data_IF_151715768118
#
_entry.id   IF_151715768118
#
_cell.length_a   1.000
_cell.length_b   1.000
_cell.length_c   1.000
_cell.angle_alpha   90.00
_cell.angle_beta   90.00
_cell.angle_gamma   90.00
#
_symmetry.space_group_name_H-M   'P 1'
#
loop_
_entity.id
_entity.type
_entity.pdbx_description
1 polymer ?
#
# COMPACT_ATOMS: atom_id res chain seq x y z
N UNK A 1 1.84 25.91 1.52
CA UNK A 1 0.39 26.13 2.78
C UNK A 1 -0.70 25.96 2.64
N UNK A 2 -1.26 24.97 2.76
CA UNK A 2 -3.22 24.80 2.44
C UNK A 2 -3.75 26.36 3.11
N UNK A 3 -4.82 26.79 2.98
CA UNK A 3 -5.82 27.41 3.54
C UNK A 3 -6.52 26.81 4.58
N UNK A 4 -7.39 27.72 5.66
CA UNK A 4 -8.03 27.21 7.00
C UNK A 4 -9.05 26.22 6.31
N UNK A 5 -9.15 24.87 6.84
CA UNK A 5 -10.29 24.15 6.20
C UNK A 5 -11.46 24.20 7.12
N UNK A 6 -12.68 24.11 6.71
CA UNK A 6 -13.67 23.87 6.92
C UNK A 6 -13.50 22.99 8.62
N UNK A 7 -15.08 23.03 9.68
CA UNK A 7 -14.62 21.72 10.59
C UNK A 7 -14.96 20.54 10.06
N UNK A 8 -14.33 19.31 10.70
CA UNK A 8 -14.40 17.99 9.97
C UNK A 8 -13.51 17.02 11.17
N UNK A 9 -14.38 15.84 11.11
CA UNK A 9 -13.57 14.87 11.45
C UNK A 9 -12.46 14.09 11.28
N UNK A 10 -11.65 12.89 11.32
CA UNK A 10 -10.40 12.21 11.17
C UNK A 10 -11.26 11.10 10.32
N UNK A 11 -11.65 10.61 9.11
CA UNK A 11 -12.18 9.69 8.49
C UNK A 11 -11.30 8.20 7.96
N UNK A 12 -10.31 8.64 7.38
CA UNK A 12 -9.34 7.30 7.03
C UNK A 12 -7.72 8.16 7.14
N UNK A 13 -6.39 7.37 7.01
CA UNK A 13 -5.41 8.07 6.49
C UNK A 13 -4.36 6.68 5.65
N UNK A 14 -4.21 7.36 4.84
CA UNK A 14 -3.29 6.47 3.90
C UNK A 14 -2.05 7.35 3.76
N UNK A 15 -0.76 5.96 4.25
CA UNK A 15 0.24 6.71 4.16
C UNK A 15 1.47 5.35 2.63
N UNK A 16 1.86 5.94 2.17
CA UNK A 16 2.39 5.27 0.92
C UNK A 16 3.79 5.54 1.16
N UNK A 17 4.73 4.76 0.88
CA UNK A 17 6.17 4.99 1.02
C UNK A 17 6.91 4.17 0.26
N UNK A 18 7.74 5.07 -1.08
CA UNK A 18 8.32 3.97 -2.16
C UNK A 18 9.57 4.58 -1.87
N UNK A 19 11.01 3.89 -2.03
CA UNK A 19 11.97 3.46 -1.83
C UNK A 19 12.83 3.17 -3.10
N UNK A 20 13.90 3.77 -3.75
CA UNK A 20 14.20 3.25 -5.00
C UNK A 20 15.71 2.68 -4.64
N UNK A 21 15.56 1.74 -5.19
CA UNK A 21 17.25 1.11 -5.15
C UNK A 21 18.06 1.14 -6.27
N UNK A 22 19.52 1.23 -6.99
CA UNK A 22 20.11 0.78 -7.69
C UNK A 22 20.43 -0.63 -7.38
N UNK A 23 20.30 -1.55 -8.96
CA UNK A 23 20.67 -3.08 -8.38
C UNK A 23 21.89 -2.96 -9.12
N UNK A 24 23.20 -3.97 -8.91
CA UNK A 24 24.42 -3.99 -9.62
C UNK A 24 24.14 -5.10 -11.28
N UNK A 25 22.95 -5.00 -11.53
CA UNK A 25 23.00 -5.80 -12.80
C UNK A 25 22.65 -4.48 -13.84
N UNK A 26 22.25 -3.22 -13.27
CA UNK A 26 21.98 -1.86 -13.45
C UNK A 26 20.30 -1.59 -14.00
N UNK A 27 19.64 -2.77 -13.06
CA UNK A 27 18.58 -2.15 -13.30
C UNK A 27 17.73 -1.30 -11.81
N UNK A 28 16.38 -1.07 -11.75
CA UNK A 28 16.10 -0.31 -10.42
C UNK A 28 15.49 -0.93 -9.99
N UNK A 29 15.03 -1.47 -8.63
CA UNK A 29 14.02 -1.75 -7.89
C UNK A 29 12.75 -0.49 -7.25
N UNK A 30 11.94 -0.30 -7.28
CA UNK A 30 11.24 0.67 -6.72
C UNK A 30 9.87 -0.32 -5.56
N UNK A 31 10.47 -0.10 -4.18
CA UNK A 31 9.49 -0.78 -3.17
C UNK A 31 8.77 0.25 -2.93
N UNK A 32 7.33 -0.06 -2.48
CA UNK A 32 6.42 0.44 -1.97
C UNK A 32 5.89 0.21 -1.15
N UNK A 33 5.08 0.42 0.09
CA UNK A 33 4.43 0.19 1.64
C UNK A 33 2.97 0.96 0.95
N UNK A 34 2.02 0.46 1.30
CA UNK A 34 0.90 1.36 1.60
C UNK A 34 0.19 0.61 2.89
N UNK A 35 0.12 1.65 3.65
CA UNK A 35 -1.03 1.28 5.05
C UNK A 35 -2.48 1.77 5.12
N UNK A 36 -3.22 1.76 5.11
CA UNK A 36 -4.30 2.45 5.65
C UNK A 36 -5.31 2.16 6.74
N UNK A 37 -5.54 3.33 7.35
CA UNK A 37 -5.89 2.95 8.87
C UNK A 37 -7.48 4.09 9.07
N UNK A 38 -8.13 3.19 10.05
CA UNK A 38 -9.54 4.21 10.16
C UNK A 38 -9.02 4.67 11.61
N UNK A 39 -10.16 5.76 12.20
CA UNK A 39 -9.75 6.47 13.17
C UNK A 39 -11.65 5.66 14.27
N UNK A 40 -12.11 5.23 14.00
CA UNK A 40 -12.99 4.44 14.65
C UNK A 40 -13.08 2.78 14.35
N UNK A 41 -13.59 1.86 15.05
CA UNK A 41 -13.75 0.39 15.18
C UNK A 41 -14.48 0.49 14.10
N UNK A 42 -14.42 -0.33 12.45
CA UNK A 42 -13.99 -0.36 10.84
C UNK A 42 -14.05 -1.69 11.08
N UNK A 43 -15.53 -2.24 10.53
CA UNK A 43 -15.94 -3.57 10.24
C UNK A 43 -16.41 -3.77 8.76
N UNK A 44 -15.69 -4.75 7.78
CA UNK A 44 -15.44 -5.31 6.91
C UNK A 44 -15.30 -6.94 6.58
N UNK A 45 -15.72 -7.29 5.20
CA UNK A 45 -14.87 -8.79 4.70
C UNK A 45 -15.39 -9.72 6.03
N UNK A 46 -16.51 -9.04 7.26
CA UNK A 46 -16.64 -10.26 8.74
C UNK A 46 -15.62 -9.91 9.54
N UNK A 47 -14.61 -8.95 9.52
CA UNK A 47 -13.54 -8.66 10.93
C UNK A 47 -13.62 -7.73 10.77
N UNK A 48 -13.21 -7.03 12.03
CA UNK A 48 -13.42 -5.88 12.61
C UNK A 48 -12.04 -5.45 12.67
N UNK A 49 -11.95 -4.32 12.50
CA UNK A 49 -9.96 -3.40 12.65
C UNK A 49 -10.28 -2.06 13.74
N UNK A 50 -9.83 -2.27 14.66
CA UNK A 50 -9.67 -1.27 15.65
C UNK A 50 -8.53 -0.20 14.66
N UNK A 51 -9.03 0.86 15.95
CA UNK A 51 -8.40 2.38 14.94
C UNK A 51 -6.88 2.21 15.39
N UNK A 52 -5.84 2.73 14.18
CA UNK A 52 -4.86 2.16 14.10
C UNK A 52 -3.94 0.96 13.66
N UNK A 53 -5.18 0.26 13.49
CA UNK A 53 -5.07 -1.24 12.68
C UNK A 53 -4.97 -0.80 11.12
N UNK A 54 -3.56 -1.45 10.05
CA UNK A 54 -3.76 -0.87 9.07
C UNK A 54 -4.54 -2.43 8.21
N UNK A 55 -5.44 -2.08 7.60
CA UNK A 55 -6.67 -2.69 7.08
C UNK A 55 -6.49 -3.01 5.55
N UNK A 56 -5.35 -2.27 4.51
CA UNK A 56 -4.39 -2.92 3.77
C UNK A 56 -3.41 -2.47 4.55
N UNK A 57 -2.40 -3.39 4.36
CA UNK A 57 -1.12 -3.86 4.93
C UNK A 57 -0.71 -3.94 3.84
N UNK A 58 0.23 -3.59 2.37
CA UNK A 58 0.40 -4.20 1.13
C UNK A 58 1.50 -3.66 0.67
N UNK A 59 2.43 -4.66 -0.31
CA UNK A 59 3.89 -4.38 -0.41
C UNK A 59 3.72 -4.81 -2.47
N UNK A 60 4.50 -4.07 -2.79
CA UNK A 60 4.66 -4.10 -4.19
C UNK A 60 6.48 -4.08 -4.34
N UNK A 61 7.07 -4.66 -5.36
CA UNK A 61 8.25 -4.39 -5.69
C UNK A 61 8.03 -4.48 -7.52
N UNK A 62 8.65 -3.18 -7.77
CA UNK A 62 8.97 -3.17 -9.28
C UNK A 62 10.53 -3.07 -9.80
N UNK A 63 10.22 -3.91 -10.95
CA UNK A 63 11.86 -3.86 -11.23
C UNK A 63 11.43 -3.40 -12.79
N UNK A 64 12.33 -1.94 -13.20
CA UNK A 64 12.57 -1.55 -14.11
C UNK A 64 13.73 -1.74 -15.05
N UNK A 65 13.73 -1.24 -16.09
CA UNK A 65 15.30 -0.40 -17.24
C UNK A 65 15.64 0.48 -17.27
N UNK A 66 16.47 1.24 -17.47
CA UNK A 66 16.72 3.00 -17.56
C UNK A 66 15.80 3.53 -18.54
N UNK A 67 15.04 2.50 -19.31
CA UNK A 67 14.16 3.13 -20.40
C UNK A 67 12.30 3.05 -19.54
N UNK A 68 13.00 2.83 -18.24
CA UNK A 68 11.35 2.55 -17.38
C UNK A 68 10.71 1.51 -17.50
N UNK A 69 10.64 0.73 -18.24
CA UNK A 69 10.27 -0.59 -18.85
C UNK A 69 10.27 -1.84 -17.76
N UNK A 70 9.08 -1.96 -17.07
CA UNK A 70 9.15 -3.01 -16.49
C UNK A 70 9.11 -4.48 -16.87
N UNK A 71 10.27 -4.96 -15.81
CA UNK A 71 10.79 -6.39 -16.38
C UNK A 71 10.19 -7.24 -15.31
N UNK A 72 9.81 -7.32 -13.89
CA UNK A 72 9.02 -7.61 -13.20
C UNK A 72 8.08 -7.15 -12.11
N UNK A 73 7.44 -7.41 -11.46
CA UNK A 73 6.48 -6.95 -10.59
C UNK A 73 6.38 -8.40 -9.29
N UNK A 74 6.43 -8.19 -7.92
CA UNK A 74 6.06 -8.56 -7.49
C UNK A 74 5.24 -8.10 -5.91
N UNK A 75 4.30 -8.70 -5.39
CA UNK A 75 3.53 -8.36 -4.68
C UNK A 75 2.84 -9.01 -3.37
N UNK A 76 2.67 -8.42 -2.36
CA UNK A 76 2.33 -8.70 -0.78
C UNK A 76 1.40 -8.21 -0.15
N UNK A 77 0.65 -9.18 0.47
CA UNK A 77 -0.73 -8.02 1.49
C UNK A 77 -0.76 -8.81 2.47
N UNK A 78 -0.38 -8.35 3.51
CA UNK A 78 0.00 -8.78 4.88
C UNK A 78 -1.28 -8.81 5.69
N UNK A 79 -2.29 -7.47 5.13
CA UNK A 79 -3.24 -7.31 5.76
C UNK A 79 -4.64 -6.81 4.49
N UNK A 80 -5.68 -7.35 4.73
CA UNK A 80 -6.45 -7.23 3.88
C UNK A 80 -8.13 -7.06 4.16
N UNK A 81 -9.23 -6.48 3.48
CA UNK A 81 -10.33 -7.03 4.01
C UNK A 81 -11.28 -7.90 3.63
N UNK A 82 -10.96 -7.98 2.41
CA UNK A 82 -11.64 -9.20 1.52
C UNK A 82 -11.04 -10.10 1.26
N UNK A 83 -11.54 -11.67 1.41
CA UNK A 83 -10.84 -12.85 0.89
C UNK A 83 -10.44 -13.31 -0.33
N UNK A 84 -10.98 -12.32 -1.21
CA UNK A 84 -10.48 -12.53 -2.44
C UNK A 84 -9.67 -11.79 -3.01
N UNK A 85 -8.97 -10.91 -2.27
CA UNK A 85 -7.81 -9.78 -2.61
C UNK A 85 -6.57 -10.40 -2.81
N UNK A 86 -6.12 -11.50 -2.11
CA UNK A 86 -4.88 -12.23 -2.62
C UNK A 86 -5.37 -12.81 -3.80
N UNK A 87 -6.03 -12.91 -4.42
CA UNK A 87 -6.08 -14.02 -5.68
C UNK A 87 -5.62 -13.16 -6.70
N UNK A 88 -5.31 -11.40 -6.86
CA UNK A 88 -4.47 -10.95 -7.55
C UNK A 88 -2.99 -11.74 -7.82
N UNK A 89 -2.43 -12.16 -6.58
CA UNK A 89 -1.21 -11.83 -6.46
C UNK A 89 -0.79 -13.06 -7.62
N UNK A 90 0.38 -12.59 -8.05
CA UNK A 90 0.50 -13.63 -9.10
C UNK A 90 1.31 -15.13 -8.62
N UNK A 91 1.37 -15.86 -9.27
CA UNK A 91 1.58 -17.38 -8.58
C UNK A 91 3.16 -17.21 -9.02
#
# INVERSE_FOLDING_TARGET
MLSTPASRNPLHTREITFQGYAREDGLWDIEAHLRDFKFHPFTTGGKTWEPGQAFHDMWVRITVNTELVILAIEVSMDSHPHPECPQVIPP
#
